data_IF_609166206481
#
_entry.id   IF_609166206481
#
_cell.length_a   1.000
_cell.length_b   1.000
_cell.length_c   1.000
_cell.angle_alpha   90.00
_cell.angle_beta   90.00
_cell.angle_gamma   90.00
#
_symmetry.space_group_name_H-M   'P 1'
#
loop_
_entity.id
_entity.type
_entity.pdbx_description
1 polymer ?
#
# COMPACT_ATOMS: atom_id res chain seq x y z
N UNK A 1 -44.28 -11.55 46.46
CA UNK A 1 -42.56 -11.32 46.12
C UNK A 1 -42.51 -11.74 44.98
N UNK A 2 -42.08 -11.21 44.02
CA UNK A 2 -41.74 -11.34 42.41
C UNK A 2 -40.27 -11.10 42.46
N UNK A 3 -39.64 -12.58 42.16
CA UNK A 3 -38.09 -12.26 42.07
C UNK A 3 -37.58 -11.93 40.73
N UNK A 4 -37.06 -10.56 40.19
CA UNK A 4 -36.89 -9.57 39.11
C UNK A 4 -35.86 -10.70 38.25
N UNK A 5 -35.77 -11.14 36.83
CA UNK A 5 -34.69 -11.75 36.66
C UNK A 5 -33.46 -10.45 36.51
N UNK A 6 -32.34 -11.58 36.74
CA UNK A 6 -31.22 -10.77 36.50
C UNK A 6 -30.91 -10.91 34.69
N UNK A 7 -30.02 -9.52 34.67
CA UNK A 7 -29.66 -8.67 32.96
C UNK A 7 -28.46 -9.86 33.19
N UNK A 8 -28.67 -10.58 32.24
CA UNK A 8 -27.91 -11.40 31.29
C UNK A 8 -26.41 -10.16 30.96
N UNK A 9 -25.37 -10.13 31.37
CA UNK A 9 -24.11 -9.52 31.22
C UNK A 9 -23.69 -9.81 29.80
N UNK A 10 -23.94 -9.22 28.83
CA UNK A 10 -23.38 -9.39 27.35
C UNK A 10 -21.67 -9.07 27.06
N UNK A 11 -21.38 -10.19 27.00
CA UNK A 11 -19.90 -10.74 26.50
C UNK A 11 -19.27 -9.41 25.66
N UNK A 12 -18.23 -9.01 25.40
CA UNK A 12 -17.48 -8.11 24.60
C UNK A 12 -18.02 -8.04 23.26
N UNK A 13 -18.78 -7.19 22.24
CA UNK A 13 -19.24 -7.17 21.37
C UNK A 13 -17.94 -7.48 20.31
N UNK A 14 -17.66 -8.50 19.76
CA UNK A 14 -16.86 -8.65 18.77
C UNK A 14 -16.81 -7.39 17.95
N UNK A 15 -16.17 -6.77 17.36
CA UNK A 15 -16.73 -5.63 15.99
C UNK A 15 -17.01 -6.82 15.10
N UNK A 16 -18.38 -6.68 14.22
CA UNK A 16 -19.13 -7.50 13.11
C UNK A 16 -18.24 -6.92 12.44
N UNK A 17 -17.83 -8.13 11.45
CA UNK A 17 -16.99 -7.68 9.92
C UNK A 17 -18.08 -6.74 9.18
N UNK A 18 -17.24 -5.87 8.25
CA UNK A 18 -18.66 -4.87 7.61
C UNK A 18 -18.64 -5.86 6.24
N UNK A 19 -19.84 -5.90 5.50
CA UNK A 19 -19.58 -6.75 4.16
C UNK A 19 -18.40 -6.37 2.95
N UNK A 20 -17.96 -5.32 3.03
CA UNK A 20 -16.63 -5.20 2.31
C UNK A 20 -15.36 -5.96 2.95
N UNK A 21 -15.40 -6.14 4.31
CA UNK A 21 -14.12 -7.02 4.83
C UNK A 21 -14.76 -7.99 5.01
N UNK A 22 -15.74 -8.89 4.77
CA UNK A 22 -16.40 -10.20 3.96
C UNK A 22 -15.60 -10.40 2.70
N UNK A 23 -16.15 -9.62 2.26
CA UNK A 23 -15.83 -9.87 0.16
C UNK A 23 -14.12 -9.62 0.52
N UNK A 24 -13.77 -8.88 0.99
CA UNK A 24 -12.10 -8.87 0.79
C UNK A 24 -11.67 -9.99 1.41
N UNK A 25 -11.75 -10.95 2.80
CA UNK A 25 -11.26 -12.18 3.59
C UNK A 25 -11.25 -13.66 2.32
N UNK A 26 -12.90 -13.23 1.99
CA UNK A 26 -13.49 -14.21 1.08
C UNK A 26 -12.84 -14.23 -0.31
N UNK A 27 -12.60 -12.90 -0.81
CA UNK A 27 -11.75 -13.37 -2.08
C UNK A 27 -9.79 -14.08 -1.40
N UNK A 28 -9.82 -13.33 -0.66
CA UNK A 28 -8.38 -13.84 -0.41
C UNK A 28 -8.06 -15.43 -0.22
N UNK A 29 -9.41 -15.92 0.56
CA UNK A 29 -9.45 -17.07 0.72
C UNK A 29 -9.24 -17.74 -0.89
N UNK A 30 -10.29 -17.70 -1.55
CA UNK A 30 -10.67 -18.24 -2.63
C UNK A 30 -8.97 -18.18 -3.45
N UNK A 31 -8.65 -16.97 -3.37
CA UNK A 31 -7.30 -16.82 -4.25
C UNK A 31 -6.20 -17.78 -3.72
N UNK A 32 -6.10 -18.44 -2.53
CA UNK A 32 -5.36 -19.46 -1.78
C UNK A 32 -5.96 -20.78 -2.20
N UNK A 33 -6.59 -21.15 -2.92
CA UNK A 33 -7.11 -22.30 -3.26
C UNK A 33 -7.53 -21.87 -5.08
N UNK A 34 -7.57 -20.84 -5.80
CA UNK A 34 -8.09 -21.44 -7.02
C UNK A 34 -7.45 -20.57 -8.05
N UNK A 35 -7.12 -19.98 -9.38
CA UNK A 35 -6.57 -18.89 -9.82
C UNK A 35 -7.50 -17.99 -9.98
N UNK A 36 -6.85 -16.31 -10.24
CA UNK A 36 -7.97 -15.21 -10.07
C UNK A 36 -8.69 -15.40 -11.16
N UNK A 37 -8.66 -15.89 -12.45
CA UNK A 37 -9.57 -16.12 -13.78
C UNK A 37 -10.66 -16.93 -13.61
N UNK A 38 -10.51 -17.77 -12.68
CA UNK A 38 -11.89 -18.65 -11.91
C UNK A 38 -12.45 -18.09 -11.30
N UNK A 39 -12.18 -16.90 -10.12
CA UNK A 39 -13.20 -16.76 -9.49
C UNK A 39 -13.88 -15.38 -9.70
N UNK A 40 -15.35 -15.90 -9.81
CA UNK A 40 -16.24 -14.74 -10.18
C UNK A 40 -16.89 -14.65 -8.77
N UNK A 41 -18.03 -13.31 -8.85
CA UNK A 41 -18.73 -12.48 -7.49
C UNK A 41 -19.38 -13.93 -6.83
N UNK A 42 -20.12 -15.14 -8.24
CA UNK A 42 -21.17 -15.98 -7.11
C UNK A 42 -19.74 -16.68 -6.07
N UNK A 43 -18.65 -17.07 -6.60
CA UNK A 43 -17.90 -17.82 -5.43
C UNK A 43 -17.65 -16.98 -4.29
N UNK A 44 -17.24 -15.71 -4.45
CA UNK A 44 -16.65 -14.71 -3.47
C UNK A 44 -18.67 -14.60 -2.60
N UNK A 45 -19.71 -14.33 -3.22
CA UNK A 45 -20.80 -14.14 -2.48
C UNK A 45 -21.05 -15.52 -1.37
N UNK A 46 -20.78 -16.84 -1.82
CA UNK A 46 -20.94 -17.52 -0.94
C UNK A 46 -20.22 -17.81 -0.03
N UNK A 47 -18.65 -17.62 -0.36
CA UNK A 47 -17.68 -17.62 0.96
C UNK A 47 -17.81 -16.72 1.74
N UNK A 48 -18.13 -15.49 1.27
CA UNK A 48 -18.57 -14.42 2.30
C UNK A 48 -20.01 -14.53 3.10
N UNK A 49 -20.87 -15.44 2.43
CA UNK A 49 -22.31 -15.77 3.23
C UNK A 49 -22.84 -14.36 3.06
N UNK A 50 -22.67 -13.57 1.68
CA UNK A 50 -23.71 -12.29 1.31
C UNK A 50 -24.58 -12.72 0.04
N UNK A 51 -24.87 -11.77 -0.75
CA UNK A 51 -26.30 -12.08 -1.86
C UNK A 51 -25.10 -11.11 -2.74
N UNK A 52 -25.20 -11.93 -4.04
CA UNK A 52 -25.10 -11.09 -5.25
C UNK A 52 -25.15 -9.37 -5.20
N UNK A 53 -26.02 -8.80 -4.25
CA UNK A 53 -26.61 -7.36 -4.56
C UNK A 53 -25.58 -6.82 -3.17
N UNK A 54 -25.19 -7.36 -2.45
CA UNK A 54 -23.89 -6.91 -1.70
C UNK A 54 -22.57 -6.81 -2.01
N UNK A 55 -22.69 -7.80 -2.50
CA UNK A 55 -21.58 -7.95 -3.77
C UNK A 55 -21.01 -6.78 -4.43
N UNK A 56 -22.41 -6.40 -5.55
CA UNK A 56 -22.05 -5.57 -6.42
C UNK A 56 -22.34 -4.09 -5.77
N UNK A 57 -22.99 -4.11 -4.66
CA UNK A 57 -22.75 -2.26 -4.06
C UNK A 57 -21.75 -1.99 -3.74
N UNK A 58 -20.57 -3.37 -3.03
CA UNK A 58 -19.27 -2.72 -2.59
C UNK A 58 -18.02 -2.19 -3.87
N UNK A 59 -18.48 -3.72 -4.53
CA UNK A 59 -17.32 -3.99 -5.84
C UNK A 59 -17.99 -4.19 -7.19
N UNK A 60 -17.04 -3.43 -8.11
CA UNK A 60 -17.65 -3.26 -9.71
C UNK A 60 -16.73 -4.48 -10.36
N UNK A 61 -15.57 -4.87 -9.48
CA UNK A 61 -14.83 -6.30 -10.61
C UNK A 61 -14.11 -6.90 -8.99
N UNK A 62 -13.74 -7.94 -9.98
CA UNK A 62 -12.76 -8.38 -8.87
C UNK A 62 -11.34 -7.86 -8.38
N UNK A 63 -10.66 -7.66 -9.79
CA UNK A 63 -9.66 -6.60 -9.49
C UNK A 63 -10.08 -5.29 -8.69
N UNK A 64 -10.93 -4.96 -8.13
CA UNK A 64 -11.39 -4.03 -7.61
C UNK A 64 -11.36 -4.52 -5.87
N UNK A 65 -11.52 -5.83 -6.09
CA UNK A 65 -11.88 -6.39 -4.34
C UNK A 65 -9.94 -6.44 -3.93
N UNK A 66 -9.42 -6.91 -5.30
CA UNK A 66 -7.66 -6.85 -4.67
C UNK A 66 -7.07 -5.54 -4.87
N UNK A 67 -7.94 -4.29 -5.47
CA UNK A 67 -7.40 -2.97 -5.08
C UNK A 67 -7.68 -2.69 -3.68
N UNK A 68 -8.85 -2.78 -2.78
CA UNK A 68 -9.14 -2.95 -1.90
C UNK A 68 -8.28 -3.31 -0.89
N UNK A 69 -7.89 -4.32 -1.13
CA UNK A 69 -6.80 -5.42 0.09
C UNK A 69 -5.40 -4.97 0.11
N UNK A 70 -5.17 -4.13 -0.89
CA UNK A 70 -3.73 -3.50 -1.31
C UNK A 70 -4.11 -2.36 -0.70
N UNK A 71 -5.12 -1.17 -0.50
CA UNK A 71 -5.07 -0.47 0.20
C UNK A 71 -5.25 -0.59 1.75
N UNK A 72 -6.19 -1.86 2.36
CA UNK A 72 -5.92 -2.23 3.68
C UNK A 72 -4.89 -2.27 4.06
N UNK A 73 -3.73 -3.22 3.32
CA UNK A 73 -2.43 -3.46 3.75
C UNK A 73 -1.94 -2.16 4.17
N UNK A 74 -2.03 -1.26 2.71
CA UNK A 74 -1.42 -0.16 2.95
C UNK A 74 -1.53 0.72 4.50
N UNK A 75 -3.17 0.92 4.62
CA UNK A 75 -3.09 1.33 5.89
C UNK A 75 -2.82 1.16 6.75
N UNK A 76 -2.77 -0.68 7.21
CA UNK A 76 -2.09 -1.05 8.78
C UNK A 76 -0.85 -0.60 8.65
N UNK A 77 0.34 -0.86 7.29
CA UNK A 77 1.78 -0.49 7.12
C UNK A 77 2.15 1.22 7.42
N UNK A 78 0.67 1.94 7.54
CA UNK A 78 0.76 3.66 7.52
C UNK A 78 0.72 3.64 9.16
N UNK A 79 -0.03 3.21 9.44
CA UNK A 79 -0.63 3.50 10.66
C UNK A 79 0.29 3.07 12.02
N UNK A 80 0.85 1.42 11.07
CA UNK A 80 2.57 1.23 12.48
C UNK A 80 3.49 1.75 12.50
N UNK A 81 3.63 3.02 11.76
CA UNK A 81 4.95 3.68 11.81
C UNK A 81 5.16 4.44 12.97
N UNK A 82 6.21 3.94 13.50
CA UNK A 82 6.48 4.44 15.11
C UNK A 82 7.58 5.54 15.01
N UNK A 83 7.10 7.03 15.72
CA UNK A 83 7.81 8.30 15.61
C UNK A 83 9.09 8.07 15.78
N UNK A 84 9.69 7.48 16.15
CA UNK A 84 11.31 6.95 16.84
C UNK A 84 12.01 6.91 15.66
N UNK A 85 11.55 6.71 14.62
CA UNK A 85 12.31 6.40 13.24
C UNK A 85 12.83 7.68 12.53
N UNK A 86 11.57 8.81 12.80
CA UNK A 86 12.10 10.05 12.40
C UNK A 86 13.56 10.48 12.56
N UNK A 87 14.41 9.85 13.11
CA UNK A 87 15.83 10.82 12.89
C UNK A 87 16.87 9.67 12.08
N UNK A 88 16.04 8.24 11.79
CA UNK A 88 16.82 7.52 10.78
C UNK A 88 17.00 8.00 9.56
N UNK A 89 17.92 7.47 8.39
CA UNK A 89 17.97 8.20 6.97
C UNK A 89 16.91 7.09 5.98
N UNK A 90 16.51 8.19 5.01
CA UNK A 90 15.36 7.81 4.22
C UNK A 90 15.05 6.29 3.69
N UNK A 91 16.17 5.81 3.17
CA UNK A 91 16.54 4.23 3.02
C UNK A 91 16.32 3.55 4.10
N UNK A 92 16.64 3.84 5.39
CA UNK A 92 16.44 2.57 6.10
C UNK A 92 15.05 2.59 6.48
N UNK A 93 14.34 3.95 6.99
CA UNK A 93 13.23 3.96 7.10
C UNK A 93 12.05 3.47 5.81
N UNK A 94 12.64 3.18 4.90
CA UNK A 94 12.00 2.57 3.39
C UNK A 94 11.91 1.49 3.58
N UNK A 95 12.98 0.58 4.14
CA UNK A 95 13.50 -0.52 4.49
C UNK A 95 12.50 -1.28 5.36
N UNK A 96 12.32 -0.93 6.07
CA UNK A 96 11.54 -1.09 7.71
C UNK A 96 10.21 -1.26 7.44
N UNK A 97 9.03 0.01 6.51
CA UNK A 97 8.14 0.20 6.23
C UNK A 97 8.24 -0.85 4.98
N UNK A 98 8.91 -1.50 3.97
CA UNK A 98 8.41 -2.41 3.27
C UNK A 98 8.47 -4.04 3.52
N UNK A 99 9.30 -3.85 4.83
CA UNK A 99 9.92 -5.15 5.80
C UNK A 99 7.92 -5.32 6.59
N UNK A 100 7.68 -4.48 6.95
CA UNK A 100 6.60 -4.11 8.04
C UNK A 100 4.95 -4.76 6.41
N UNK A 101 5.61 -4.56 5.22
CA UNK A 101 4.62 -4.28 4.41
C UNK A 101 4.43 -5.90 3.83
N UNK A 102 5.77 -6.43 4.17
CA UNK A 102 5.60 -7.97 3.87
C UNK A 102 4.91 -8.94 4.94
N UNK A 103 5.07 -8.46 6.22
CA UNK A 103 5.06 -8.96 7.16
C UNK A 103 2.92 -8.98 7.31
N UNK A 104 2.67 -8.06 6.77
CA UNK A 104 1.22 -7.72 6.78
C UNK A 104 0.33 -8.56 5.71
N UNK A 105 1.28 -8.99 4.65
CA UNK A 105 0.70 -9.76 3.62
C UNK A 105 1.40 -11.12 4.28
N UNK A 106 1.80 -11.56 5.33
CA UNK A 106 2.30 -13.24 5.57
C UNK A 106 0.78 -14.23 5.75
N UNK A 107 -0.51 -13.25 5.99
CA UNK A 107 -0.97 -14.40 6.55
C UNK A 107 -1.70 -14.71 5.19
N UNK A 108 -1.89 -14.33 4.16
CA UNK A 108 -2.29 -14.26 2.85
C UNK A 108 -1.55 -14.78 1.81
N UNK A 109 -0.10 -15.26 2.12
CA UNK A 109 1.06 -15.51 1.46
C UNK A 109 0.44 -16.18 0.24
N UNK A 110 -0.10 -17.40 0.33
CA UNK A 110 -1.01 -18.41 -0.72
C UNK A 110 -1.31 -18.06 -2.11
N UNK A 111 -2.32 -16.41 -1.45
CA UNK A 111 -3.15 -15.77 -1.96
C UNK A 111 -2.15 -14.90 -3.49
N UNK A 112 -1.32 -14.05 -2.64
CA UNK A 112 -0.11 -13.47 -3.42
C UNK A 112 0.11 -14.66 -4.08
N UNK A 113 0.97 -15.78 -3.85
CA UNK A 113 1.53 -16.22 -4.68
C UNK A 113 0.74 -16.60 -6.14
N UNK A 114 -0.97 -17.27 -5.72
CA UNK A 114 -1.19 -17.28 -6.92
C UNK A 114 -1.61 -16.06 -7.59
N UNK A 115 -2.20 -15.06 -7.16
CA UNK A 115 -2.08 -13.55 -8.22
C UNK A 115 -0.83 -13.95 -8.78
N UNK A 116 0.47 -13.68 -8.28
CA UNK A 116 1.73 -13.40 -9.25
C UNK A 116 1.52 -14.85 -10.23
N UNK A 117 1.03 -16.06 -9.93
CA UNK A 117 1.12 -17.06 -10.83
C UNK A 117 0.17 -16.31 -12.28
N UNK A 118 -0.93 -16.21 -11.67
CA UNK A 118 -2.13 -15.78 -12.40
C UNK A 118 -1.66 -14.07 -13.72
N UNK A 119 -0.64 -13.32 -13.16
CA UNK A 119 -0.18 -12.30 -13.59
C UNK A 119 0.52 -12.89 -14.89
N UNK A 120 1.73 -13.47 -14.51
CA UNK A 120 2.79 -14.15 -15.14
C UNK A 120 1.90 -14.46 -16.85
N UNK A 121 0.28 -14.81 -16.94
CA UNK A 121 -0.46 -15.66 -17.67
C UNK A 121 -1.00 -14.71 -18.49
N UNK A 122 -1.39 -13.80 -17.69
CA UNK A 122 -2.72 -12.70 -17.99
C UNK A 122 -1.55 -11.15 -18.23
N UNK A 123 -1.02 -10.91 -19.00
CA UNK A 123 -0.58 -8.98 -19.30
C UNK A 123 -1.64 -8.11 -19.01
N UNK A 124 -3.14 -8.04 -18.78
CA UNK A 124 -3.61 -7.06 -18.55
C UNK A 124 -3.67 -7.46 -17.46
N UNK A 125 -4.10 -8.52 -16.45
CA UNK A 125 -3.81 -8.41 -15.14
C UNK A 125 -2.64 -8.04 -14.80
N UNK A 126 -1.17 -8.44 -15.12
CA UNK A 126 -0.25 -7.94 -14.65
C UNK A 126 0.29 -5.90 -14.63
N UNK A 127 -0.32 -5.95 -15.86
CA UNK A 127 -0.39 -4.28 -16.26
C UNK A 127 -1.42 -4.19 -14.79
N UNK A 128 -2.56 -4.26 -14.82
CA UNK A 128 -3.31 -3.96 -13.69
C UNK A 128 -2.95 -3.98 -12.28
N UNK A 129 -1.80 -4.90 -12.03
CA UNK A 129 -1.59 -5.29 -10.74
C UNK A 129 -0.32 -4.12 -10.76
N UNK A 130 0.52 -4.04 -11.46
CA UNK A 130 1.60 -3.03 -11.61
C UNK A 130 1.11 -1.80 -11.01
N UNK A 131 -0.33 -1.38 -11.61
CA UNK A 131 -0.74 0.27 -11.27
C UNK A 131 -0.69 0.45 -9.89
N UNK A 132 -1.75 -0.97 -9.34
CA UNK A 132 -1.88 -1.48 -7.48
C UNK A 132 -0.35 -0.87 -7.10
N UNK A 133 0.50 -1.79 -7.88
CA UNK A 133 1.52 -1.49 -6.78
C UNK A 133 1.94 -0.54 -6.76
N UNK A 134 2.52 0.44 -7.92
CA UNK A 134 3.08 1.68 -8.13
C UNK A 134 2.28 2.40 -7.16
N UNK A 135 0.71 2.27 -7.27
CA UNK A 135 0.11 4.06 -6.25
C UNK A 135 0.51 3.22 -4.60
N UNK A 136 0.96 1.91 -4.33
CA UNK A 136 0.85 1.62 -2.99
C UNK A 136 2.47 2.46 -2.58
N UNK A 137 3.42 1.55 -3.87
CA UNK A 137 4.73 2.07 -3.46
C UNK A 137 5.41 3.45 -3.02
N UNK A 138 4.33 4.63 -3.46
CA UNK A 138 4.15 5.94 -3.54
C UNK A 138 3.73 6.36 -2.17
N UNK A 139 3.00 5.87 -1.67
CA UNK A 139 2.56 5.62 0.19
C UNK A 139 3.92 5.53 0.41
N UNK A 140 4.32 3.94 0.47
CA UNK A 140 6.02 3.76 1.41
C UNK A 140 6.84 5.01 1.14
N UNK A 141 7.12 5.37 -0.48
CA UNK A 141 7.99 6.50 -0.28
C UNK A 141 7.80 7.70 0.33
N UNK A 142 6.58 8.33 0.35
CA UNK A 142 6.43 9.12 1.39
C UNK A 142 6.08 9.12 3.19
N UNK A 143 5.65 7.65 3.44
CA UNK A 143 6.17 7.07 4.42
C UNK A 143 7.55 7.65 4.92
N UNK A 144 8.61 7.07 4.51
CA UNK A 144 10.16 7.00 4.72
C UNK A 144 10.22 8.78 4.08
N UNK A 145 9.76 9.72 4.09
CA UNK A 145 10.06 10.94 3.53
C UNK A 145 10.74 11.75 2.26
N UNK A 146 10.26 10.37 1.02
CA UNK A 146 11.27 10.30 0.02
C UNK A 146 10.42 10.98 -1.15
N UNK A 147 10.63 11.87 -1.84
CA UNK A 147 9.90 13.41 -2.30
C UNK A 147 8.89 12.13 -3.19
N UNK A 148 7.53 11.61 -3.24
CA UNK A 148 6.89 11.18 -4.37
C UNK A 148 5.71 12.22 -5.26
N UNK A 149 5.78 12.81 -5.40
CA UNK A 149 5.57 14.11 -5.91
C UNK A 149 5.65 13.92 -7.42
N UNK A 150 4.69 14.45 -8.68
CA UNK A 150 5.37 14.66 -9.88
C UNK A 150 5.62 13.83 -10.57
N UNK A 151 6.78 13.83 -12.31
CA UNK A 151 7.09 12.70 -12.94
C UNK A 151 8.48 12.11 -12.03
N UNK A 152 9.04 13.04 -11.62
CA UNK A 152 10.14 12.69 -10.70
C UNK A 152 9.31 10.88 -9.61
N UNK A 153 8.88 12.11 -8.96
CA UNK A 153 8.12 10.94 -7.83
C UNK A 153 7.57 9.60 -8.61
N UNK A 154 6.22 9.53 -9.84
CA UNK A 154 6.16 8.76 -10.91
C UNK A 154 7.14 7.48 -11.11
N UNK A 155 8.51 7.75 -11.68
CA UNK A 155 9.58 7.37 -11.69
C UNK A 155 9.95 6.49 -11.02
N UNK A 156 10.23 7.15 -9.58
CA UNK A 156 10.69 6.35 -8.44
C UNK A 156 9.51 5.48 -7.83
N UNK A 157 8.44 5.61 -7.73
CA UNK A 157 7.20 4.61 -7.66
C UNK A 157 7.25 3.58 -8.30
N UNK A 158 7.32 3.66 -9.88
CA UNK A 158 7.20 2.70 -10.74
C UNK A 158 8.83 1.80 -10.52
N UNK A 159 9.88 2.44 -10.53
CA UNK A 159 10.70 1.69 -10.15
C UNK A 159 11.22 0.87 -8.67
N UNK A 160 10.71 1.65 -7.85
CA UNK A 160 10.52 0.90 -6.13
C UNK A 160 9.10 -0.41 -6.52
N UNK A 161 8.38 0.25 -7.70
CA UNK A 161 7.21 -0.79 -7.82
C UNK A 161 7.95 -2.26 -8.20
N UNK A 162 9.19 -1.89 -9.31
CA UNK A 162 9.84 -3.45 -9.65
C UNK A 162 10.64 -3.82 -8.78
N UNK A 163 11.43 -2.94 -8.68
CA UNK A 163 12.26 -3.29 -7.17
C UNK A 163 11.26 -4.54 -5.69
N UNK A 164 10.32 -3.96 -5.69
CA UNK A 164 9.51 -4.69 -4.84
C UNK A 164 8.73 -6.06 -5.23
N UNK A 165 8.39 -6.01 -6.27
CA UNK A 165 8.04 -7.26 -7.01
C UNK A 165 9.40 -8.27 -7.53
N UNK A 166 9.95 -7.89 -7.17
CA UNK A 166 11.41 -8.63 -7.42
C UNK A 166 11.52 -9.03 -5.64
N UNK A 167 11.87 -8.45 -4.72
CA UNK A 167 11.60 -9.12 -3.78
C UNK A 167 10.43 -9.61 -3.37
N UNK A 168 9.30 -9.49 -3.75
CA UNK A 168 8.28 -10.02 -3.35
C UNK A 168 8.22 -11.77 -3.78
N UNK A 169 8.77 -11.94 -5.05
CA UNK A 169 9.46 -13.25 -5.52
C UNK A 169 10.19 -13.99 -4.89
N UNK A 170 11.16 -13.61 -4.04
CA UNK A 170 12.08 -14.02 -2.75
C UNK A 170 11.63 -14.47 -1.76
N UNK A 171 10.76 -13.58 -1.52
CA UNK A 171 9.28 -13.71 0.04
C UNK A 171 8.42 -14.86 -0.26
N UNK A 172 7.97 -14.67 -1.38
CA UNK A 172 6.94 -16.68 -1.67
C UNK A 172 7.97 -17.68 -1.78
N UNK A 173 9.19 -17.55 -1.73
CA UNK A 173 10.12 -19.18 -1.57
C UNK A 173 10.77 -18.76 -0.17
N UNK A 174 10.50 -17.47 0.30
CA UNK A 174 11.30 -17.48 1.75
C UNK A 174 10.27 -18.23 2.94
N UNK A 175 11.31 -19.66 3.35
CA UNK A 175 10.36 -20.03 4.23
C UNK A 175 10.42 -19.95 6.07
N UNK A 176 11.86 -19.16 5.88
CA UNK A 176 12.42 -18.88 7.05
C UNK A 176 11.86 -17.88 7.61
N UNK A 177 11.77 -17.99 9.43
CA UNK A 177 10.54 -17.30 9.22
C UNK A 177 11.78 -15.72 10.51
N UNK A 178 12.89 -16.02 10.10
CA UNK A 178 13.18 -14.56 10.14
C UNK A 178 13.65 -13.41 8.97
N UNK A 179 13.44 -14.37 7.69
CA UNK A 179 13.14 -13.64 6.14
C UNK A 179 14.52 -13.18 5.57
N UNK A 180 15.88 -14.31 6.20
CA UNK A 180 17.06 -13.53 6.09
C UNK A 180 17.39 -13.31 4.61
N UNK A 181 16.70 -14.22 3.87
CA UNK A 181 17.01 -14.07 1.76
C UNK A 181 16.33 -12.95 1.83
N UNK A 182 15.18 -12.85 2.24
CA UNK A 182 14.19 -11.62 1.91
C UNK A 182 14.57 -10.33 2.16
N UNK A 183 15.37 -10.03 3.11
CA UNK A 183 15.54 -9.13 3.85
C UNK A 183 17.35 -8.83 3.16
N UNK A 184 17.75 -9.42 2.98
CA UNK A 184 19.04 -9.41 1.97
C UNK A 184 18.72 -9.07 0.69
N UNK A 185 17.24 -9.35 0.07
CA UNK A 185 17.18 -9.19 -1.50
C UNK A 185 16.66 -7.23 -1.20
N UNK A 186 16.09 -7.44 -0.15
CA UNK A 186 15.39 -5.45 -0.17
C UNK A 186 16.78 -4.94 -0.17
N UNK A 187 17.35 -5.31 1.05
CA UNK A 187 18.41 -4.38 1.01
C UNK A 187 19.89 -4.21 -0.29
N UNK A 188 20.00 -5.28 -0.84
CA UNK A 188 20.77 -5.31 -2.43
C UNK A 188 19.73 -4.63 -3.37
N UNK A 189 18.60 -4.66 -2.82
CA UNK A 189 17.69 -3.60 -4.15
C UNK A 189 17.59 -2.40 -3.97
N UNK A 190 17.43 -1.94 -2.89
CA UNK A 190 17.41 -0.46 -2.14
C UNK A 190 18.55 -0.05 -2.57
N UNK A 191 19.86 -0.70 -2.51
CA UNK A 191 21.61 0.05 -2.31
C UNK A 191 21.31 0.07 -4.18
N UNK A 192 20.90 -0.73 -4.76
CA UNK A 192 20.94 -0.54 -6.31
C UNK A 192 20.16 0.60 -6.66
N UNK A 193 18.90 0.64 -6.10
CA UNK A 193 17.69 1.89 -6.30
C UNK A 193 18.54 3.05 -6.19
N UNK A 194 19.38 3.42 -4.89
CA UNK A 194 19.55 4.49 -4.22
C UNK A 194 20.83 5.27 -5.44
N UNK A 195 21.55 4.40 -6.21
CA UNK A 195 22.47 4.51 -7.04
C UNK A 195 22.12 4.84 -8.23
N UNK A 196 21.33 4.74 -9.01
CA UNK A 196 20.40 4.95 -9.79
C UNK A 196 19.52 5.94 -10.04
N UNK A 197 19.04 6.38 -8.21
CA UNK A 197 18.31 7.48 -8.60
C UNK A 197 19.55 8.93 -8.41
N UNK A 198 20.71 8.26 -8.21
CA UNK A 198 21.68 9.80 -8.12
C UNK A 198 21.99 9.57 -9.45
N UNK A 199 22.32 8.33 -10.37
CA UNK A 199 22.85 8.75 -11.75
C UNK A 199 21.54 9.60 -12.66
N UNK A 200 20.02 9.63 -12.45
CA UNK A 200 19.24 10.22 -12.77
C UNK A 200 18.91 11.59 -12.31
N UNK A 201 19.53 12.04 -11.38
CA UNK A 201 19.09 13.38 -10.84
C UNK A 201 20.30 13.99 -11.09
N UNK A 202 21.84 13.40 -11.53
CA UNK A 202 23.14 14.25 -12.18
C UNK A 202 22.52 14.15 -13.91
N UNK A 203 22.02 13.19 -14.65
CA UNK A 203 21.56 13.07 -15.69
C UNK A 203 20.81 14.66 -16.19
N UNK A 204 19.81 14.64 -14.77
CA UNK A 204 18.42 15.62 -14.97
C UNK A 204 19.34 17.04 -15.01
N UNK A 205 20.07 17.07 -14.37
CA UNK A 205 21.03 18.58 -14.45
C UNK A 205 21.82 18.99 -15.36
N UNK A 206 22.05 18.25 -16.62
CA UNK A 206 22.04 18.22 -17.41
C UNK A 206 21.51 18.99 -18.68
N UNK A 207 20.41 17.87 -18.58
CA UNK A 207 19.00 18.25 -19.53
C UNK A 207 18.75 19.88 -18.79
N UNK A 208 18.49 21.18 -20.16
CA UNK A 208 18.47 22.29 -19.98
C UNK A 208 16.68 22.08 -19.55
N UNK A 209 15.98 23.23 -18.42
CA UNK A 209 15.05 23.07 -18.10
C UNK A 209 14.18 23.27 -18.49
N UNK A 210 13.50 23.20 -19.92
CA UNK A 210 12.25 23.33 -21.13
C UNK A 210 11.33 22.53 -20.49
N UNK A 211 10.77 21.93 -19.34
CA UNK A 211 9.72 21.25 -18.50
C UNK A 211 9.67 21.21 -17.48
N UNK A 212 10.31 22.18 -16.76
CA UNK A 212 9.49 22.49 -15.50
C UNK A 212 9.04 24.06 -15.20
N UNK A 213 7.47 24.31 -15.42
CA UNK A 213 6.75 25.40 -14.61
C UNK A 213 7.66 25.55 -13.66
N UNK A 214 7.90 27.07 -13.30
CA UNK A 214 8.46 27.50 -11.70
C UNK A 214 7.77 27.25 -10.94
N UNK A 215 7.78 26.42 -9.79
CA UNK A 215 7.27 26.47 -8.62
C UNK A 215 6.25 28.13 -8.09
N UNK A 216 5.54 28.20 -8.00
CA UNK A 216 4.60 29.04 -7.20
C UNK A 216 5.41 29.42 -5.84
N UNK A 217 6.29 30.24 -5.52
CA UNK A 217 6.28 30.00 -4.06
C UNK A 217 5.18 31.13 -3.55
N UNK A 218 4.93 30.12 -2.21
CA UNK A 218 3.89 30.93 -1.50
C UNK A 218 4.46 32.04 -0.78
N UNK A 219 4.15 33.61 -1.29
CA UNK A 219 4.64 34.89 -0.59
C UNK A 219 3.47 34.69 0.53
N UNK A 220 4.47 34.90 1.86
CA UNK A 220 4.05 34.91 2.97
C UNK A 220 3.19 36.65 2.75
N UNK A 221 1.95 36.99 3.38
CA UNK A 221 1.90 38.48 3.48
C UNK A 221 2.41 38.97 4.70
N UNK A 222 2.83 39.91 4.04
CA UNK A 222 3.97 40.72 4.94
C UNK A 222 2.81 41.18 5.82
N UNK A 223 2.84 41.51 6.94
CA UNK A 223 2.36 42.15 7.84
C UNK A 223 2.23 43.33 7.86
N UNK A 224 0.85 43.94 7.90
CA UNK A 224 0.61 45.64 7.63
C UNK A 224 1.31 46.40 8.68
N UNK A 225 1.98 47.28 9.47
CA UNK A 225 2.11 47.86 10.33
C UNK A 225 0.98 48.61 10.64
N UNK A 226 0.39 48.80 11.51
CA UNK A 226 -0.36 49.52 12.24
C UNK A 226 0.27 50.78 12.30
N UNK A 227 -0.92 52.15 11.51
CA UNK A 227 -0.22 53.45 11.67
C UNK A 227 -1.50 54.09 12.65
N UNK A 228 -1.53 54.38 13.94
CA UNK A 228 -1.83 55.39 14.96
C UNK A 228 -2.47 56.96 14.51
N UNK A 229 -3.19 57.61 14.17
CA UNK A 229 -3.41 58.64 14.26
C UNK A 229 -3.02 59.06 15.24
N UNK A 230 -2.59 59.84 15.57
CA UNK A 230 -2.82 61.09 16.64
C UNK A 230 -3.52 62.41 16.34
N UNK A 231 -3.77 62.44 17.31
CA UNK A 231 -5.50 63.37 18.32
C UNK A 231 -5.26 65.00 17.22
N UNK A 232 -5.96 66.06 17.11
CA UNK A 232 -5.92 67.13 17.24
C UNK A 232 -7.58 67.77 16.90
#
# INVERSE_FOLDING_TARGET
MARRPARESGGPIEPTKTNREKIIEAMMELLAEERVEDIGFGAIARRAGLTLADCRAEFRSVVAVVAAYTKEIDRQVLAGGDTDTAEEPPRERLFDVLMRRLEALARHKAAIRSLARSARRDPALAVALNGLTVRSMQWMLTAADIGAAGPKGMLRGQGLALLYASVLRTWLDDDDPGLARTMAALDRGLARGARWAGLLDELCRFVPSRCCPPGRSSRRPRDAAEEEPAAA
#
